data_IF_167042787765
#
_entry.id   IF_167042787765
#
_cell.length_a   1.000
_cell.length_b   1.000
_cell.length_c   1.000
_cell.angle_alpha   90.00
_cell.angle_beta   90.00
_cell.angle_gamma   90.00
#
_symmetry.space_group_name_H-M   'P 1'
#
loop_
_entity.id
_entity.type
_entity.pdbx_description
1 polymer ?
#
# COMPACT_ATOMS: atom_id res chain seq x y z
N UNK A 1 15.05 -3.02 4.37
CA UNK A 1 14.10 -3.57 5.67
C UNK A 1 15.11 -3.97 6.49
N UNK A 2 15.78 -5.37 6.04
CA UNK A 2 16.58 -5.99 7.02
C UNK A 2 17.46 -5.33 7.48
N UNK A 3 17.83 -4.44 6.76
CA UNK A 3 19.27 -3.48 7.44
C UNK A 3 18.92 -2.43 8.67
N UNK A 4 17.48 -2.15 8.85
CA UNK A 4 16.92 -1.27 9.59
C UNK A 4 15.94 -1.73 10.75
N UNK A 5 15.40 -3.19 10.56
CA UNK A 5 14.89 -4.15 11.37
C UNK A 5 15.31 -5.19 11.87
N UNK A 6 14.54 -5.96 12.73
CA UNK A 6 15.33 -7.62 12.93
C UNK A 6 14.23 -8.23 12.24
N UNK A 7 13.38 -7.85 11.53
CA UNK A 7 12.72 -8.65 10.82
C UNK A 7 13.14 -9.57 9.39
N UNK A 8 13.18 -10.55 9.17
CA UNK A 8 13.55 -11.32 7.75
C UNK A 8 13.04 -11.33 7.04
N UNK A 9 13.35 -10.56 6.02
CA UNK A 9 12.77 -10.26 4.43
C UNK A 9 13.68 -10.99 3.47
N UNK A 10 12.94 -11.85 2.83
CA UNK A 10 13.18 -12.47 1.38
C UNK A 10 14.26 -11.57 0.46
N UNK A 11 15.15 -12.14 -0.57
CA UNK A 11 16.32 -11.47 -0.74
C UNK A 11 15.56 -11.04 -2.04
N UNK A 12 14.61 -12.78 -2.90
CA UNK A 12 14.00 -12.52 -3.90
C UNK A 12 12.26 -12.16 -3.57
N UNK A 13 11.89 -11.34 -4.58
CA UNK A 13 10.09 -11.13 -4.10
C UNK A 13 9.62 -12.29 -5.04
N UNK A 14 8.55 -12.83 -4.08
CA UNK A 14 7.43 -13.82 -4.59
C UNK A 14 6.44 -13.46 -5.35
N UNK A 15 6.17 -13.84 -6.75
CA UNK A 15 5.00 -13.14 -7.29
C UNK A 15 3.56 -13.86 -7.02
N UNK A 16 2.81 -13.93 -6.50
CA UNK A 16 1.66 -14.32 -6.80
C UNK A 16 0.29 -14.24 -7.43
N UNK A 17 -1.01 -14.54 -7.71
CA UNK A 17 -1.99 -14.52 -7.90
C UNK A 17 -2.82 -14.63 -6.70
N UNK A 18 -4.08 -13.48 -6.49
CA UNK A 18 -4.90 -13.56 -5.14
C UNK A 18 -5.37 -15.03 -5.20
N UNK A 19 -5.75 -15.58 -6.37
CA UNK A 19 -6.31 -17.04 -6.13
C UNK A 19 -5.58 -18.54 -6.00
N UNK A 20 -3.68 -18.17 -5.60
CA UNK A 20 -3.22 -18.92 -5.09
C UNK A 20 -3.08 -19.82 -3.80
N UNK A 21 -3.01 -20.30 -3.02
CA UNK A 21 -3.11 -21.04 -1.95
C UNK A 21 -2.20 -20.26 -1.07
N UNK A 22 -1.00 -20.17 -1.91
CA UNK A 22 0.71 -19.91 -1.09
C UNK A 22 0.26 -18.25 -0.30
N UNK A 23 -0.75 -17.72 -0.85
CA UNK A 23 -0.66 -16.19 -0.10
C UNK A 23 -1.39 -16.67 1.43
N UNK A 24 -1.77 -17.42 1.99
CA UNK A 24 -1.51 -17.63 2.80
C UNK A 24 -0.41 -17.79 4.37
N UNK A 25 0.76 -18.13 3.25
CA UNK A 25 1.54 -18.42 3.79
C UNK A 25 2.53 -17.16 4.37
N UNK A 26 2.16 -15.90 3.58
CA UNK A 26 2.92 -14.53 3.80
C UNK A 26 1.87 -13.54 4.57
N UNK A 27 2.27 -13.06 5.70
CA UNK A 27 0.73 -12.01 6.32
C UNK A 27 0.84 -10.65 5.96
N UNK A 28 2.11 -10.77 4.86
CA UNK A 28 1.78 -8.78 4.00
C UNK A 28 1.97 -9.28 2.80
N UNK A 29 1.12 -8.91 2.10
CA UNK A 29 1.06 -8.65 0.61
C UNK A 29 0.81 -7.23 -0.23
N UNK A 30 1.86 -7.28 -1.18
CA UNK A 30 2.08 -5.70 -1.92
C UNK A 30 1.69 -5.68 -2.89
N UNK A 31 1.01 -4.87 -3.25
CA UNK A 31 0.23 -4.92 -4.79
C UNK A 31 0.45 -3.48 -5.26
N UNK A 32 0.44 -3.40 -6.68
CA UNK A 32 0.75 -2.28 -7.79
C UNK A 32 -0.41 -1.72 -8.50
N UNK A 33 -0.50 -0.17 -8.84
CA UNK A 33 -0.91 -0.22 -10.31
C UNK A 33 -2.44 -0.36 -10.27
N UNK A 34 -3.08 -0.59 -9.28
CA UNK A 34 -4.87 -1.96 -8.91
C UNK A 34 -5.79 -0.89 -9.70
N UNK A 35 -5.61 0.75 -10.18
CA UNK A 35 -6.47 1.32 -10.70
C UNK A 35 -5.99 1.41 -12.08
N UNK A 36 -4.85 1.54 -12.58
CA UNK A 36 -4.07 1.69 -13.47
C UNK A 36 -4.86 0.63 -15.34
N UNK A 37 -5.43 1.34 -16.31
CA UNK A 37 -5.91 0.42 -17.48
C UNK A 37 -7.39 0.20 -16.96
N UNK A 38 -7.97 1.03 -16.45
CA UNK A 38 -9.13 0.82 -15.80
C UNK A 38 -10.06 -0.28 -15.04
N UNK A 39 -8.74 -0.49 -14.37
CA UNK A 39 -9.40 -1.38 -12.67
C UNK A 39 -8.89 -2.27 -13.23
N UNK A 40 -8.90 -3.28 -11.59
CA UNK A 40 -8.63 -4.65 -11.12
C UNK A 40 -9.14 -5.84 -11.93
N UNK A 41 -10.42 -5.64 -12.20
CA UNK A 41 -11.40 -6.89 -12.50
C UNK A 41 -11.28 -8.50 -11.86
N UNK A 42 -11.08 -8.22 -10.40
CA UNK A 42 -11.10 -9.63 -9.68
C UNK A 42 -11.60 -10.66 -10.42
N UNK A 43 -11.79 -11.60 -10.58
CA UNK A 43 -12.45 -13.09 -10.57
C UNK A 43 -13.18 -13.27 -9.41
N UNK A 44 -14.26 -14.23 -8.88
CA UNK A 44 -15.03 -14.41 -8.20
C UNK A 44 -14.09 -15.56 -7.32
N UNK A 45 -12.94 -16.30 -7.95
CA UNK A 45 -12.29 -17.04 -7.30
C UNK A 45 -10.92 -15.85 -6.42
N UNK A 46 -10.50 -15.12 -7.06
CA UNK A 46 -9.85 -14.42 -6.94
C UNK A 46 -10.60 -13.53 -5.24
N UNK A 47 -11.75 -12.99 -5.76
CA UNK A 47 -12.52 -11.81 -4.59
C UNK A 47 -12.96 -13.22 -3.63
N UNK A 48 -13.32 -14.12 -3.78
CA UNK A 48 -13.49 -14.99 -2.48
C UNK A 48 -12.07 -15.04 -1.69
N UNK A 49 -11.14 -15.62 -2.30
CA UNK A 49 -9.18 -16.42 -1.64
C UNK A 49 -8.95 -14.71 -0.96
N UNK A 50 -8.90 -13.33 -1.51
CA UNK A 50 -8.24 -12.60 -0.97
C UNK A 50 -9.50 -11.80 0.50
N UNK A 51 -10.57 -12.23 -0.06
CA UNK A 51 -11.43 -11.95 0.92
C UNK A 51 -10.90 -12.75 2.61
N UNK A 52 -10.86 -13.73 2.04
CA UNK A 52 -10.40 -15.04 3.22
C UNK A 52 -9.36 -14.58 3.85
N UNK A 53 -8.48 -14.10 3.12
CA UNK A 53 -6.99 -14.17 3.50
C UNK A 53 -6.94 -12.42 4.44
N UNK A 54 -7.67 -11.58 4.11
CA UNK A 54 -7.55 -10.52 4.69
C UNK A 54 -8.49 -10.77 6.38
N UNK A 55 -9.81 -11.41 6.13
CA UNK A 55 -10.30 -11.72 7.30
C UNK A 55 -9.57 -13.19 7.92
N UNK A 56 -8.52 -13.21 8.09
CA UNK A 56 -7.70 -14.61 8.52
C UNK A 56 -6.43 -13.37 9.39
N UNK A 57 -6.71 -12.39 9.08
CA UNK A 57 -5.87 -11.45 10.04
C UNK A 57 -4.54 -10.57 8.99
N UNK A 58 -4.68 -11.18 7.22
CA UNK A 58 -3.38 -10.85 6.38
C UNK A 58 -3.70 -9.35 6.24
N UNK A 59 -2.54 -9.03 5.79
CA UNK A 59 -2.62 -7.51 5.08
C UNK A 59 -2.14 -7.32 4.18
N UNK A 60 -2.65 -5.96 3.39
CA UNK A 60 -2.75 -6.17 1.48
C UNK A 60 -1.93 -4.13 1.81
N UNK A 61 -1.00 -4.26 1.23
CA UNK A 61 -0.46 -2.72 0.90
C UNK A 61 -0.81 -2.59 -0.76
N UNK A 62 -1.95 -1.31 -0.83
CA UNK A 62 -1.94 -1.51 -2.32
C UNK A 62 -1.30 0.06 -2.76
N UNK A 63 -0.35 0.47 -3.71
CA UNK A 63 0.27 1.51 -3.89
C UNK A 63 0.93 1.93 -5.53
N UNK A 64 1.27 2.77 -5.76
CA UNK A 64 1.45 3.44 -7.54
C UNK A 64 0.06 3.44 -8.13
N UNK A 65 -0.87 4.28 -8.10
CA UNK A 65 -1.58 4.30 -8.72
C UNK A 65 -2.31 5.77 -8.02
N UNK A 66 -2.80 6.49 -9.57
CA UNK A 66 -2.73 8.11 -9.34
C UNK A 66 -3.74 8.85 -10.27
N UNK A 67 -4.31 9.61 -8.72
CA UNK A 67 -5.51 10.73 -9.96
C UNK A 67 -6.82 10.09 -9.92
N UNK A 68 -7.49 10.68 -9.74
CA UNK A 68 -9.24 10.33 -9.59
C UNK A 68 -9.53 9.23 -10.88
N UNK A 69 -9.42 9.35 -12.03
CA UNK A 69 -9.70 8.12 -13.06
C UNK A 69 -9.29 6.99 -12.49
N UNK A 70 -7.88 6.83 -11.91
CA UNK A 70 -7.74 5.64 -11.53
C UNK A 70 -8.42 5.06 -9.92
N UNK A 71 -7.91 6.22 -9.33
CA UNK A 71 -9.10 6.27 -7.91
C UNK A 71 -10.77 5.43 -8.65
N UNK A 72 -11.49 6.03 -9.16
CA UNK A 72 -12.57 5.23 -9.72
C UNK A 72 -12.88 3.83 -10.17
N UNK A 73 -11.55 3.83 -11.23
CA UNK A 73 -11.44 2.48 -11.84
C UNK A 73 -11.22 1.26 -10.51
N UNK A 74 -10.29 2.13 -9.67
CA UNK A 74 -9.78 0.95 -8.58
C UNK A 74 -11.15 0.85 -7.70
N UNK A 75 -11.81 1.64 -7.05
CA UNK A 75 -12.64 1.81 -6.38
C UNK A 75 -14.18 0.82 -6.49
N UNK A 76 -14.01 1.25 -7.76
CA UNK A 76 -15.24 0.02 -8.58
C UNK A 76 -15.18 -1.09 -8.64
N UNK A 77 -14.06 -1.94 -8.14
CA UNK A 77 -13.90 -2.70 -8.23
C UNK A 77 -13.61 -3.45 -7.15
N UNK A 78 -12.96 -2.67 -6.48
CA UNK A 78 -11.97 -3.59 -4.85
C UNK A 78 -13.19 -3.20 -4.02
N UNK A 79 -14.53 -2.03 -4.06
CA UNK A 79 -15.37 -2.12 -3.24
C UNK A 79 -16.27 -3.32 -3.18
N UNK A 80 -16.26 -4.01 -4.35
CA UNK A 80 -17.10 -5.33 -4.29
C UNK A 80 -16.25 -6.80 -3.01
N UNK A 81 -15.03 -6.36 -3.15
CA UNK A 81 -14.13 -7.68 -1.94
C UNK A 81 -14.69 -7.13 -0.41
N UNK A 82 -15.38 -6.04 -0.25
CA UNK A 82 -16.43 -6.08 1.10
C UNK A 82 -17.38 -4.71 0.62
N UNK A 83 -18.49 -5.75 0.22
CA UNK A 83 -19.47 -4.67 0.10
C UNK A 83 -20.15 -3.85 1.39
N UNK A 84 -20.08 -4.58 2.57
CA UNK A 84 -20.56 -3.92 3.96
C UNK A 84 -19.23 -3.29 4.88
N UNK A 85 -18.50 -3.58 3.99
CA UNK A 85 -16.90 -2.16 4.64
C UNK A 85 -16.77 -0.84 4.33
N UNK A 86 -16.67 0.57 4.73
CA UNK A 86 -16.34 1.43 4.13
C UNK A 86 -14.64 1.62 3.77
N UNK A 87 -13.99 2.29 2.42
CA UNK A 87 -12.75 2.40 2.30
C UNK A 87 -12.59 4.19 2.83
N UNK A 88 -11.42 4.36 4.04
CA UNK A 88 -11.71 5.28 5.14
C UNK A 88 -10.76 5.92 4.88
N UNK A 89 -10.78 7.34 4.49
CA UNK A 89 -9.48 7.93 4.53
C UNK A 89 -8.65 7.83 6.07
N UNK A 90 -7.42 7.95 6.17
CA UNK A 90 -7.06 7.99 7.58
C UNK A 90 -6.52 9.31 8.23
N UNK A 91 -6.32 9.70 9.05
CA UNK A 91 -5.85 10.68 9.55
C UNK A 91 -4.41 10.60 10.37
N UNK A 92 -3.67 11.88 9.89
CA UNK A 92 -2.14 11.86 10.78
C UNK A 92 -2.11 11.26 11.99
N UNK A 93 -3.05 11.07 12.82
CA UNK A 93 -2.78 10.70 14.07
C UNK A 93 -2.74 9.45 14.23
N UNK A 94 -3.21 8.26 12.97
CA UNK A 94 -3.91 6.82 12.80
C UNK A 94 -2.37 6.16 13.47
N UNK A 95 -2.47 5.38 14.26
CA UNK A 95 -1.54 5.06 15.12
C UNK A 95 -0.11 4.01 13.93
N UNK A 96 -0.91 3.61 12.86
CA UNK A 96 0.22 2.97 11.49
C UNK A 96 0.70 4.48 11.32
N UNK A 97 0.77 5.53 11.33
CA UNK A 97 1.96 6.14 11.05
C UNK A 97 2.70 6.50 12.25
N UNK A 98 3.06 6.22 13.95
CA UNK A 98 3.48 5.94 14.82
C UNK A 98 3.74 4.85 15.57
N UNK A 99 3.65 3.57 14.37
CA UNK A 99 4.44 2.72 15.06
C UNK A 99 5.77 2.27 14.91
N UNK A 100 6.50 2.87 14.68
CA UNK A 100 8.20 2.72 14.26
C UNK A 100 8.53 4.30 14.76
N UNK A 101 8.65 5.01 13.09
CA UNK A 101 8.55 6.03 12.97
C UNK A 101 7.74 6.92 13.70
N UNK A 102 7.85 7.97 13.92
CA UNK A 102 6.38 9.19 13.95
C UNK A 102 6.73 10.02 12.71
N UNK A 103 5.46 9.75 11.89
CA UNK A 103 5.24 10.36 10.81
C UNK A 103 4.04 11.14 10.42
N UNK A 104 3.86 12.58 9.73
CA UNK A 104 2.43 13.44 10.08
C UNK A 104 1.81 13.08 9.13
N UNK A 105 1.29 11.79 9.00
CA UNK A 105 0.67 11.25 7.63
C UNK A 105 1.05 10.54 6.63
N UNK A 106 -0.09 10.35 5.39
CA UNK A 106 0.60 10.71 4.17
C UNK A 106 1.20 11.29 3.53
N UNK A 107 2.52 10.56 2.86
CA UNK A 107 3.75 11.28 2.25
C UNK A 107 3.64 10.85 0.62
N UNK A 108 3.70 11.91 -0.33
CA UNK A 108 3.53 11.72 -1.25
C UNK A 108 5.28 11.71 -1.58
N UNK A 109 4.86 10.32 -1.99
CA UNK A 109 6.52 9.87 -3.12
C UNK A 109 6.45 9.86 -4.34
N UNK A 110 7.06 10.64 -5.41
CA UNK A 110 6.86 10.42 -6.52
C UNK A 110 7.47 9.59 -7.42
N UNK A 111 6.67 9.11 -8.51
CA UNK A 111 7.43 8.33 -9.62
C UNK A 111 8.14 9.05 -10.02
N UNK A 112 9.02 8.19 -10.77
CA UNK A 112 10.35 8.34 -11.38
C UNK A 112 10.35 9.39 -12.81
N UNK A 113 8.82 9.50 -13.50
CA UNK A 113 8.38 10.55 -13.89
C UNK A 113 8.45 11.91 -13.62
N UNK A 114 8.20 12.01 -11.92
CA UNK A 114 8.39 12.95 -11.09
C UNK A 114 9.39 13.54 -10.49
N UNK A 115 10.47 13.75 -11.14
CA UNK A 115 12.01 13.63 -10.16
C UNK A 115 12.36 15.15 -10.06
N UNK A 116 11.27 15.68 -9.78
CA UNK A 116 11.25 17.40 -8.95
C UNK A 116 10.07 17.34 -8.26
N UNK A 117 9.75 15.86 -8.11
CA UNK A 117 8.54 16.16 -6.24
C UNK A 117 7.39 16.52 -6.75
N UNK A 118 6.81 16.76 -8.03
CA UNK A 118 5.94 16.70 -8.55
C UNK A 118 4.93 15.42 -7.98
N UNK A 119 3.91 15.33 -7.86
CA UNK A 119 2.47 14.10 -8.03
C UNK A 119 2.51 14.02 -9.79
N UNK A 120 1.19 13.28 -10.02
CA UNK A 120 1.05 12.79 -11.07
C UNK A 120 -0.95 13.08 -10.99
N UNK A 121 -1.02 12.89 -12.45
CA UNK A 121 -2.10 13.63 -12.92
C UNK A 121 -3.09 14.70 -12.41
N UNK A 122 -2.06 15.79 -11.51
CA UNK A 122 -2.24 16.69 -11.45
C UNK A 122 -2.60 17.38 -10.28
N UNK A 123 -2.66 15.82 -8.92
CA UNK A 123 -2.70 15.94 -8.38
C UNK A 123 -1.06 15.73 -6.98
N UNK A 124 -0.59 17.02 -6.57
CA UNK A 124 0.69 16.91 -5.51
C UNK A 124 0.40 17.10 -3.89
N UNK A 125 -0.38 15.98 -3.91
CA UNK A 125 -0.83 15.61 -2.31
C UNK A 125 -0.94 13.96 -2.15
N UNK A 126 -0.51 13.32 -0.94
CA UNK A 126 -1.38 11.75 -1.23
C UNK A 126 -2.36 11.50 -0.29
N UNK A 127 -2.80 10.64 -0.20
CA UNK A 127 -3.58 10.34 0.89
C UNK A 127 -3.95 8.68 1.33
N UNK A 128 -4.12 8.01 2.42
CA UNK A 128 -4.07 6.82 2.55
C UNK A 128 -5.75 6.43 3.17
N UNK A 129 -5.85 5.16 2.22
CA UNK A 129 -7.35 4.92 2.95
C UNK A 129 -6.96 3.30 3.18
N UNK A 130 -7.63 3.01 4.26
CA UNK A 130 -8.11 1.57 5.33
C UNK A 130 -9.31 1.32 4.79
N UNK A 131 -9.16 -0.61 4.14
CA UNK A 131 -10.42 -1.17 5.10
C UNK A 131 -10.04 -1.62 6.37
N UNK A 132 -10.77 -1.27 7.05
CA UNK A 132 -10.47 -2.26 8.55
C UNK A 132 -11.31 -3.20 9.30
N UNK A 133 -11.05 -4.35 9.83
CA UNK A 133 -11.41 -5.59 10.34
C UNK A 133 -12.91 -4.84 11.49
N UNK A 134 -13.44 -5.97 12.38
CA UNK A 134 -14.17 -5.72 13.37
C UNK A 134 -13.72 -5.09 14.84
N UNK A 135 -12.58 -5.64 14.41
CA UNK A 135 -11.62 -4.93 15.59
C UNK A 135 -11.01 -3.17 15.48
N UNK A 136 -11.22 -2.72 14.12
CA UNK A 136 -10.50 -1.43 13.83
C UNK A 136 -9.45 -1.71 13.15
N UNK A 137 -9.12 -2.84 13.33
CA UNK A 137 -7.41 -3.37 12.78
C UNK A 137 -7.82 -3.23 11.30
N UNK A 138 -6.71 -2.64 10.49
CA UNK A 138 -6.10 -2.12 9.25
C UNK A 138 -5.86 -3.28 8.16
N UNK A 139 -7.37 -4.04 7.11
CA UNK A 139 -7.14 -5.33 7.01
C UNK A 139 -5.98 -4.41 5.40
N UNK A 140 -6.45 -3.88 4.83
CA UNK A 140 -6.01 -3.30 3.83
C UNK A 140 -5.69 -1.48 3.66
N UNK A 141 -4.35 -1.38 3.32
CA UNK A 141 -4.20 -0.41 3.65
C UNK A 141 -3.70 0.66 1.99
N UNK A 142 -4.24 1.68 1.18
CA UNK A 142 -4.35 1.58 0.00
C UNK A 142 -3.61 3.15 -0.06
N UNK A 143 -2.65 3.61 -0.38
CA UNK A 143 -1.86 4.83 -1.18
C UNK A 143 -2.25 5.46 -2.41
N UNK A 144 -2.76 6.48 -2.17
CA UNK A 144 -3.38 7.22 -3.40
C UNK A 144 -2.25 8.21 -3.60
N UNK A 145 -2.19 8.12 -5.19
CA UNK A 145 -1.45 9.39 -5.51
C UNK A 145 0.57 9.42 -4.89
N UNK A 146 0.51 8.20 -4.77
CA UNK A 146 2.25 8.15 -4.00
C UNK A 146 2.37 6.66 -4.62
N UNK A 147 4.12 6.36 -5.18
CA UNK A 147 4.78 5.30 -5.64
C UNK A 147 5.90 5.28 -4.48
N UNK A 148 5.52 3.83 -3.41
CA UNK A 148 6.89 3.67 -2.56
C UNK A 148 7.84 2.90 -2.97
N UNK A 149 7.81 2.31 -4.13
CA UNK A 149 8.36 1.45 -4.96
C UNK A 149 9.58 1.84 -5.43
N UNK A 150 9.14 3.19 -6.29
CA UNK A 150 10.02 3.97 -6.86
C UNK A 150 10.86 4.76 -5.94
N UNK A 151 10.46 4.86 -4.27
CA UNK A 151 11.43 5.90 -3.46
C UNK A 151 12.57 4.83 -2.64
N UNK A 152 12.22 3.47 -2.83
CA UNK A 152 12.89 2.33 -2.33
C UNK A 152 14.29 2.40 -4.07
N UNK A 153 13.54 1.80 -4.75
CA UNK A 153 14.91 1.52 -6.20
C UNK A 153 14.53 2.41 -6.42
N UNK A 154 15.41 3.55 -6.50
CA UNK A 154 15.80 5.17 -7.01
C UNK A 154 16.67 5.57 -5.44
N UNK A 155 16.62 5.03 -3.96
CA UNK A 155 16.90 5.80 -2.93
C UNK A 155 18.76 5.81 -3.39
N UNK A 156 19.96 5.51 -4.30
CA UNK A 156 20.84 5.90 -4.56
C UNK A 156 21.16 6.75 -6.42
N UNK A 157 19.86 6.90 -6.52
CA UNK A 157 19.92 8.14 -8.15
C UNK A 157 20.30 9.21 -7.63
N UNK A 158 21.06 9.82 -7.97
CA UNK A 158 21.64 11.55 -7.42
C UNK A 158 20.75 12.12 -8.28
N UNK A 159 18.98 11.77 -9.08
CA UNK A 159 18.56 12.50 -9.58
C UNK A 159 17.23 12.28 -8.56
N UNK A 160 17.01 11.63 -8.21
CA UNK A 160 16.08 11.31 -7.16
C UNK A 160 16.31 11.97 -5.67
N UNK A 161 15.03 12.26 -5.30
CA UNK A 161 15.79 13.23 -3.87
C UNK A 161 15.37 12.63 -2.87
N UNK A 162 16.62 12.45 -1.76
CA UNK A 162 16.92 11.92 -0.88
C UNK A 162 15.94 11.54 0.24
N UNK A 163 15.09 12.91 0.33
CA UNK A 163 14.09 12.67 1.33
C UNK A 163 12.51 12.07 0.95
N UNK A 164 12.26 11.49 -0.19
CA UNK A 164 11.06 10.81 -0.87
C UNK A 164 11.52 9.00 -0.24
N UNK A 165 12.99 9.23 -0.71
CA UNK A 165 13.31 7.54 -0.62
C UNK A 165 13.64 7.58 1.05
N UNK A 166 14.05 8.06 1.81
CA UNK A 166 13.44 8.30 3.58
C UNK A 166 12.12 7.83 3.81
N UNK A 167 11.40 8.61 3.29
CA UNK A 167 9.96 8.67 3.79
C UNK A 167 9.40 7.52 2.71
N UNK A 168 9.78 6.92 2.03
CA UNK A 168 9.19 5.27 1.21
C UNK A 168 10.02 4.11 2.79
N UNK A 169 11.13 4.42 3.26
CA UNK A 169 11.45 3.41 4.03
C UNK A 169 10.77 3.69 5.32
N UNK A 170 10.51 5.22 5.83
CA UNK A 170 10.22 5.25 7.42
C UNK A 170 8.16 3.96 7.13
N UNK A 171 7.55 4.79 6.08
CA UNK A 171 6.32 4.29 5.64
C UNK A 171 6.36 2.64 5.50
N UNK A 172 6.91 2.52 5.10
CA UNK A 172 7.25 1.07 5.03
C UNK A 172 7.62 0.41 6.15
N UNK A 173 8.12 0.44 7.12
CA UNK A 173 8.96 0.14 8.48
C UNK A 173 7.20 0.61 9.48
N UNK A 174 7.01 1.30 8.96
CA UNK A 174 5.55 1.28 9.87
C UNK A 174 4.31 0.65 9.57
N UNK A 175 3.86 0.25 8.13
CA UNK A 175 3.48 -0.37 7.79
C UNK A 175 3.90 -1.90 7.74
N UNK A 176 4.90 -2.58 7.86
CA UNK A 176 5.07 -3.66 7.90
C UNK A 176 5.37 -4.19 9.75
N UNK A 177 6.28 -3.34 10.56
CA UNK A 177 5.45 -3.31 12.05
C UNK A 177 3.76 -3.53 12.01
N UNK A 178 3.19 -2.46 11.72
CA UNK A 178 1.93 -2.58 12.07
C UNK A 178 1.08 -4.27 12.07
N UNK A 179 1.10 -4.44 10.53
CA UNK A 179 1.04 -5.67 10.34
C UNK A 179 1.00 -7.03 10.66
N UNK A 180 2.65 -7.11 11.51
CA UNK A 180 2.71 -7.77 12.75
C UNK A 180 2.48 -7.69 14.18
N UNK A 181 1.93 -6.69 13.92
CA UNK A 181 2.11 -6.36 16.18
C UNK A 181 0.43 -5.85 16.24
N UNK A 182 -0.81 -6.13 15.52
CA UNK A 182 -2.38 -5.65 15.44
C UNK A 182 -2.89 -6.90 14.55
#
# INVERSE_FOLDING_TARGET
MARLSNVRVMEEPIVLRFDDEEIFNYPFLYALEMGRNGGISLSPQETENLREYLLRGGFLLIDDFWGEQQWDAFYQDFSKLFPDREITELNSSHEIYHTFYDIDGAQMIPGRGGRRGFGQAGMDNASNHAIMDDEGRVMVLINWNSDMGDGWEHTYDQWYPTQYANSAYQLGINYLIYSLTH
#
